data_IF_582273109305
#
_entry.id   IF_582273109305
#
_cell.length_a   1.000
_cell.length_b   1.000
_cell.length_c   1.000
_cell.angle_alpha   90.00
_cell.angle_beta   90.00
_cell.angle_gamma   90.00
#
_symmetry.space_group_name_H-M   'P 1'
#
loop_
_entity.id
_entity.type
_entity.pdbx_description
1 polymer ?
#
# COMPACT_ATOMS: atom_id res chain seq x y z
N UNK A 1 33.61 22.87 -4.91
CA UNK A 1 31.92 23.28 -5.22
C UNK A 1 31.30 22.89 -6.53
N UNK A 2 29.95 22.03 -6.04
CA UNK A 2 29.33 22.09 -7.63
C UNK A 2 28.51 23.00 -7.37
N UNK A 3 27.78 23.48 -8.72
CA UNK A 3 26.21 24.65 -8.83
C UNK A 3 25.20 24.12 -7.79
N UNK A 4 24.87 22.69 -7.41
CA UNK A 4 24.08 22.54 -6.79
C UNK A 4 23.90 22.60 -4.89
N UNK A 5 25.66 22.39 -4.92
CA UNK A 5 26.17 22.58 -3.52
C UNK A 5 26.23 24.34 -3.25
N UNK A 6 26.51 25.23 -4.27
CA UNK A 6 26.37 26.47 -4.07
C UNK A 6 25.08 27.08 -4.21
N UNK A 7 24.16 26.41 -4.74
CA UNK A 7 22.49 26.94 -4.58
C UNK A 7 22.08 26.39 -3.14
N UNK A 8 22.74 25.35 -2.69
CA UNK A 8 22.16 24.85 -1.71
C UNK A 8 22.91 25.57 -0.20
N UNK A 9 23.99 25.65 -0.43
CA UNK A 9 24.51 26.31 0.65
C UNK A 9 24.22 28.21 0.93
N UNK A 10 23.71 28.78 -0.56
CA UNK A 10 23.44 29.93 -0.13
C UNK A 10 22.14 30.22 0.40
N UNK A 11 20.74 29.28 0.06
CA UNK A 11 19.61 29.53 0.53
C UNK A 11 19.26 28.65 1.59
N UNK A 12 19.87 27.84 1.88
CA UNK A 12 19.36 26.99 3.42
C UNK A 12 20.31 27.32 4.52
N UNK A 13 21.78 28.16 4.17
CA UNK A 13 22.96 28.31 5.07
C UNK A 13 23.66 27.43 5.40
N UNK A 14 25.29 27.79 5.44
CA UNK A 14 26.52 27.42 5.30
C UNK A 14 26.43 26.00 6.74
N UNK A 15 25.73 26.39 7.81
CA UNK A 15 25.51 25.79 9.23
C UNK A 15 24.31 24.56 8.99
N UNK A 16 23.16 24.59 8.14
CA UNK A 16 22.28 23.94 8.01
C UNK A 16 23.26 22.69 7.10
N UNK A 17 23.46 23.39 5.87
CA UNK A 17 24.75 22.00 4.71
C UNK A 17 25.34 21.50 5.27
N UNK A 18 26.38 22.21 6.65
CA UNK A 18 26.82 21.45 7.68
C UNK A 18 26.53 20.19 8.75
N UNK A 19 25.37 20.42 8.79
CA UNK A 19 24.32 20.30 9.73
C UNK A 19 23.80 18.59 8.88
N UNK A 20 23.56 18.64 7.32
CA UNK A 20 23.14 17.27 6.96
C UNK A 20 23.90 16.88 5.57
N UNK A 21 25.42 16.74 6.25
CA UNK A 21 26.07 15.85 5.40
C UNK A 21 26.16 14.60 4.06
N UNK A 22 25.00 13.96 4.41
CA UNK A 22 24.30 13.28 3.38
C UNK A 22 23.78 14.12 2.26
N UNK A 23 23.00 14.97 2.47
CA UNK A 23 22.35 16.04 1.80
C UNK A 23 23.83 16.34 0.50
N UNK A 24 24.74 17.02 1.36
CA UNK A 24 26.18 17.47 0.68
C UNK A 24 26.53 16.77 -0.45
N UNK A 25 27.14 15.45 0.19
CA UNK A 25 27.28 13.97 -0.49
C UNK A 25 26.71 14.01 -1.80
N UNK A 26 24.86 13.61 -1.73
CA UNK A 26 24.43 13.85 -3.04
C UNK A 26 24.16 14.84 -3.58
N UNK A 27 24.15 15.94 -3.37
CA UNK A 27 24.27 17.36 -4.21
C UNK A 27 25.35 16.74 -5.06
N UNK A 28 26.78 16.83 -4.46
CA UNK A 28 28.01 16.74 -5.48
C UNK A 28 27.83 15.42 -6.19
N UNK A 29 27.40 14.42 -5.74
CA UNK A 29 26.72 13.28 -6.60
C UNK A 29 25.86 13.95 -8.10
N UNK A 30 24.98 14.42 -7.89
CA UNK A 30 24.08 15.09 -8.62
C UNK A 30 24.53 16.13 -9.61
N UNK A 31 25.59 17.25 -9.17
CA UNK A 31 26.51 17.62 -9.93
C UNK A 31 27.41 17.19 -10.34
N UNK A 32 28.02 15.90 -10.77
CA UNK A 32 28.50 14.79 -11.38
C UNK A 32 27.82 14.31 -12.33
N UNK A 33 27.20 13.81 -12.17
CA UNK A 33 25.79 13.86 -13.17
C UNK A 33 26.05 14.27 -13.91
N UNK A 34 25.08 15.41 -13.37
CA UNK A 34 24.75 16.68 -14.49
C UNK A 34 26.04 17.60 -15.57
N UNK A 35 27.12 16.76 -15.17
CA UNK A 35 28.08 17.36 -16.22
C UNK A 35 28.24 16.22 -17.40
N UNK A 36 27.61 15.18 -17.29
CA UNK A 36 27.68 14.10 -18.57
C UNK A 36 26.73 14.82 -19.94
N UNK A 37 27.45 14.59 -20.85
CA UNK A 37 26.66 15.12 -22.36
C UNK A 37 25.45 14.55 -22.15
N UNK A 38 25.39 13.67 -22.03
CA UNK A 38 23.63 12.68 -22.11
C UNK A 38 23.09 12.60 -20.37
N UNK A 39 22.05 13.47 -20.06
CA UNK A 39 20.89 13.64 -18.99
C UNK A 39 19.52 12.58 -19.47
N UNK A 40 19.25 11.90 -18.97
CA UNK A 40 17.55 11.31 -19.06
C UNK A 40 16.71 12.34 -18.31
N UNK A 41 15.56 12.29 -18.78
CA UNK A 41 14.61 13.16 -18.70
C UNK A 41 14.28 13.18 -16.89
N UNK A 42 13.84 11.98 -16.05
CA UNK A 42 14.19 11.58 -15.15
C UNK A 42 15.28 12.39 -14.20
N UNK A 43 16.64 12.41 -14.42
CA UNK A 43 17.65 12.91 -14.29
C UNK A 43 17.22 14.67 -14.14
N UNK A 44 17.35 15.34 -14.96
CA UNK A 44 16.63 16.42 -15.16
C UNK A 44 15.18 16.91 -14.25
N UNK A 45 14.55 16.13 -14.54
CA UNK A 45 13.66 16.53 -13.36
C UNK A 45 13.77 16.60 -11.90
N UNK A 46 14.36 15.51 -11.20
CA UNK A 46 15.26 15.23 -10.02
C UNK A 46 16.08 17.10 -9.83
N UNK A 47 17.16 17.28 -10.84
CA UNK A 47 17.57 18.46 -10.77
C UNK A 47 16.69 19.74 -10.48
N UNK A 48 16.01 19.85 -11.20
CA UNK A 48 15.15 20.66 -11.16
C UNK A 48 13.74 20.88 -9.47
N UNK A 49 13.72 19.91 -9.45
CA UNK A 49 13.05 19.71 -7.78
C UNK A 49 14.08 20.04 -7.03
N UNK A 50 15.16 19.73 -7.07
CA UNK A 50 16.41 20.34 -6.23
C UNK A 50 16.46 21.25 -6.03
N UNK A 51 16.43 22.05 -6.87
CA UNK A 51 16.68 23.73 -7.32
C UNK A 51 15.40 24.34 -6.57
N UNK A 52 13.92 24.24 -7.08
CA UNK A 52 13.12 24.58 -6.75
C UNK A 52 13.32 24.37 -4.75
N UNK A 53 13.02 23.34 -4.43
CA UNK A 53 13.07 23.07 -2.96
C UNK A 53 14.08 23.88 -2.36
N UNK A 54 14.75 24.01 -2.86
CA UNK A 54 16.16 24.86 -2.33
C UNK A 54 15.52 26.36 -2.05
N UNK A 55 14.50 26.63 -3.11
CA UNK A 55 13.89 28.41 -3.30
C UNK A 55 12.63 28.49 -2.68
N UNK A 56 11.71 27.23 -2.09
CA UNK A 56 10.74 27.05 -1.66
C UNK A 56 11.58 27.06 -0.09
N UNK A 57 12.63 26.54 0.59
CA UNK A 57 12.98 26.51 2.08
C UNK A 57 13.16 27.88 2.44
N UNK A 58 14.18 29.01 1.25
CA UNK A 58 14.17 30.06 1.72
C UNK A 58 13.31 30.95 1.78
N UNK A 59 12.23 30.60 0.97
CA UNK A 59 10.81 31.82 0.95
C UNK A 59 10.11 31.51 2.29
N UNK A 60 10.14 29.74 2.90
CA UNK A 60 9.02 29.25 3.57
C UNK A 60 9.75 30.43 5.02
N UNK A 61 8.48 30.36 5.49
CA UNK A 61 8.45 30.62 6.98
C UNK A 61 7.88 29.88 8.58
N UNK A 62 7.17 28.79 7.92
CA UNK A 62 6.88 27.68 8.90
C UNK A 62 8.14 26.58 8.80
N UNK A 63 8.18 26.68 10.50
CA UNK A 63 9.37 25.78 11.06
C UNK A 63 9.42 24.33 10.76
N UNK A 64 7.83 23.99 10.75
CA UNK A 64 7.42 22.41 10.22
C UNK A 64 7.54 22.37 8.65
N UNK A 65 7.31 23.40 7.82
CA UNK A 65 7.61 22.80 6.82
C UNK A 65 8.27 22.91 6.09
N UNK A 66 9.51 23.88 6.82
CA UNK A 66 11.19 24.03 6.16
C UNK A 66 11.59 22.54 6.99
N UNK A 67 11.15 22.10 7.88
CA UNK A 67 12.04 20.21 7.94
C UNK A 67 11.36 19.41 6.94
N UNK A 68 10.01 19.39 6.54
CA UNK A 68 9.29 18.84 5.77
C UNK A 68 9.95 18.98 4.60
N UNK A 69 10.46 20.22 3.92
CA UNK A 69 11.37 20.66 2.62
C UNK A 69 12.71 19.95 2.91
N UNK A 70 12.91 20.10 3.65
CA UNK A 70 14.71 19.69 4.17
C UNK A 70 15.03 18.71 3.73
N UNK A 71 13.71 17.07 4.64
CA UNK A 71 14.15 16.03 4.24
C UNK A 71 13.65 15.50 2.98
N UNK A 72 12.53 16.26 2.27
CA UNK A 72 11.99 15.86 0.85
C UNK A 72 13.76 16.34 0.17
N UNK A 73 14.38 16.95 0.19
CA UNK A 73 15.73 17.55 -0.12
C UNK A 73 16.73 16.33 -0.16
N UNK A 74 16.76 15.51 1.42
CA UNK A 74 17.61 14.77 1.60
C UNK A 74 17.36 13.47 0.73
N UNK A 75 15.87 13.34 0.53
CA UNK A 75 15.10 12.07 0.45
C UNK A 75 15.51 12.29 -1.87
N UNK A 76 15.02 13.29 -2.35
CA UNK A 76 15.18 13.70 -3.82
C UNK A 76 16.83 13.41 -3.89
N UNK A 77 17.75 14.27 -3.37
CA UNK A 77 18.86 13.81 -3.62
C UNK A 77 19.74 12.84 -3.26
N UNK A 78 19.54 11.93 -2.76
CA UNK A 78 19.94 10.76 -2.09
C UNK A 78 19.55 9.91 -3.41
N UNK A 79 18.44 9.72 -3.94
CA UNK A 79 18.28 8.87 -5.26
C UNK A 79 18.23 7.48 -5.16
N UNK A 80 17.86 7.13 -3.78
CA UNK A 80 17.60 6.03 -2.69
C UNK A 80 16.84 5.23 -4.34
N UNK A 81 16.69 3.94 -4.64
CA UNK A 81 15.41 2.90 -5.14
C UNK A 81 14.50 3.22 -4.02
N UNK A 82 12.90 3.41 -4.31
CA UNK A 82 12.09 2.87 -3.81
C UNK A 82 12.18 1.41 -3.11
N UNK A 83 12.49 1.11 -1.79
CA UNK A 83 12.32 -0.32 -1.14
C UNK A 83 11.05 -0.97 -2.00
N UNK A 84 10.74 -1.52 -2.43
CA UNK A 84 9.56 -2.52 -2.39
C UNK A 84 9.58 -3.23 -1.44
N UNK A 85 8.66 -3.62 -0.50
CA UNK A 85 8.22 -4.77 0.20
C UNK A 85 8.47 -6.22 -0.48
N UNK A 86 9.36 -6.90 -0.21
CA UNK A 86 10.32 -8.34 -0.34
C UNK A 86 9.51 -9.08 0.02
N UNK A 87 8.63 -9.23 1.26
CA UNK A 87 7.70 -9.99 2.17
C UNK A 87 6.94 -9.90 1.57
N UNK A 88 5.99 -11.43 1.13
CA UNK A 88 4.48 -12.03 0.67
C UNK A 88 3.55 -11.41 1.85
N UNK A 89 2.20 -10.99 1.11
CA UNK A 89 1.33 -11.09 1.91
C UNK A 89 0.84 -11.84 3.10
N UNK A 90 1.55 -13.21 3.11
CA UNK A 90 1.37 -14.10 3.72
C UNK A 90 2.56 -13.92 4.97
N UNK A 91 3.77 -14.03 4.33
CA UNK A 91 5.13 -13.40 5.86
C UNK A 91 4.81 -12.41 6.07
N UNK A 92 4.10 -10.89 6.02
CA UNK A 92 3.70 -9.76 6.75
C UNK A 92 2.50 -10.63 7.75
N UNK A 93 2.01 -11.01 7.36
CA UNK A 93 0.67 -11.45 8.18
C UNK A 93 1.13 -12.60 9.16
N UNK A 94 1.93 -13.36 9.13
CA UNK A 94 2.56 -14.45 9.73
C UNK A 94 3.41 -13.62 11.10
N UNK A 95 4.15 -12.44 10.09
CA UNK A 95 4.88 -11.72 11.14
C UNK A 95 3.98 -10.71 12.00
N UNK A 96 2.81 -10.05 11.63
CA UNK A 96 2.15 -9.79 12.90
C UNK A 96 0.98 -10.59 13.41
N UNK A 97 0.86 -11.64 13.20
CA UNK A 97 0.11 -12.75 14.20
C UNK A 97 1.01 -13.05 15.44
N UNK A 98 2.42 -13.08 15.20
CA UNK A 98 3.59 -13.45 15.83
C UNK A 98 3.41 -12.12 16.58
N UNK A 99 3.73 -10.98 16.13
CA UNK A 99 4.09 -9.27 16.88
C UNK A 99 2.89 -9.44 17.85
N UNK A 100 1.71 -9.31 17.06
CA UNK A 100 0.53 -8.79 18.00
C UNK A 100 -0.47 -9.83 18.26
N UNK A 101 -0.47 -10.52 19.38
CA UNK A 101 -1.67 -11.20 20.53
C UNK A 101 -3.07 -11.07 20.34
N UNK A 102 -3.43 -9.49 19.91
CA UNK A 102 -4.51 -9.22 19.65
C UNK A 102 -5.18 -9.53 18.05
N UNK A 103 -4.30 -9.25 17.17
CA UNK A 103 -4.55 -9.64 15.74
C UNK A 103 -4.39 -10.61 15.71
N UNK A 104 -3.83 -11.90 16.56
CA UNK A 104 -3.50 -12.88 16.08
C UNK A 104 -5.09 -13.79 16.81
N UNK A 105 -5.80 -13.53 17.55
CA UNK A 105 -6.71 -13.32 18.43
C UNK A 105 -7.61 -13.20 17.36
N UNK A 106 -7.98 -11.94 16.94
CA UNK A 106 -9.04 -11.57 16.00
C UNK A 106 -9.12 -12.66 14.91
N UNK A 107 -7.57 -12.29 14.19
CA UNK A 107 -7.13 -13.48 13.08
C UNK A 107 -8.12 -14.88 12.92
N UNK A 108 -7.82 -15.18 13.64
CA UNK A 108 -8.38 -16.65 14.02
C UNK A 108 -9.83 -16.71 14.19
N UNK A 109 -10.69 -15.80 15.17
CA UNK A 109 -11.80 -15.24 14.88
C UNK A 109 -12.72 -15.31 13.76
N UNK A 110 -12.09 -14.62 13.16
CA UNK A 110 -12.22 -14.23 11.70
C UNK A 110 -12.70 -15.21 10.59
N UNK A 111 -11.40 -16.08 10.90
CA UNK A 111 -11.07 -17.40 10.19
C UNK A 111 -12.20 -18.33 10.49
N UNK A 112 -12.63 -18.69 11.83
CA UNK A 112 -13.49 -19.70 12.47
C UNK A 112 -14.38 -19.31 11.89
N UNK A 113 -15.14 -17.84 12.32
CA UNK A 113 -16.47 -17.64 11.35
C UNK A 113 -16.39 -17.90 9.98
N UNK A 114 -15.54 -17.49 9.05
CA UNK A 114 -15.79 -17.74 7.90
C UNK A 114 -16.00 -19.20 7.66
N UNK A 115 -14.75 -19.95 7.93
CA UNK A 115 -14.97 -21.83 8.59
C UNK A 115 -16.46 -22.44 8.65
N UNK A 116 -17.24 -21.34 9.66
CA UNK A 116 -18.72 -21.89 9.94
C UNK A 116 -19.44 -21.42 8.88
N UNK A 117 -19.48 -20.51 8.34
CA UNK A 117 -20.48 -20.01 7.20
C UNK A 117 -20.69 -21.12 5.79
N UNK A 118 -18.94 -20.89 5.51
CA UNK A 118 -18.92 -22.05 4.49
C UNK A 118 -19.59 -23.80 4.59
N UNK A 119 -19.41 -23.79 6.14
CA UNK A 119 -20.13 -25.29 6.42
C UNK A 119 -21.88 -25.20 6.24
N UNK A 120 -22.33 -23.96 6.60
CA UNK A 120 -23.52 -23.38 6.41
C UNK A 120 -24.06 -23.64 5.14
N UNK A 121 -23.36 -22.42 4.20
CA UNK A 121 -23.38 -22.31 3.00
C UNK A 121 -23.36 -23.59 1.62
N UNK A 122 -22.37 -25.07 2.40
CA UNK A 122 -22.27 -25.91 1.58
C UNK A 122 -23.08 -27.08 2.00
N UNK A 123 -24.05 -27.16 3.24
CA UNK A 123 -25.38 -27.55 3.67
C UNK A 123 -26.65 -27.08 2.89
N UNK A 124 -26.87 -26.07 2.64
CA UNK A 124 -28.02 -25.26 2.31
C UNK A 124 -27.53 -25.67 0.79
N UNK A 125 -26.69 -25.39 0.03
CA UNK A 125 -26.32 -25.24 -0.88
C UNK A 125 -26.80 -26.96 -1.80
N UNK A 126 -26.52 -27.73 -1.08
CA UNK A 126 -26.98 -29.43 -1.01
C UNK A 126 -28.39 -29.64 -1.32
N UNK A 127 -29.14 -28.86 0.13
CA UNK A 127 -30.29 -29.37 0.62
C UNK A 127 -31.12 -28.73 -0.62
N UNK A 128 -30.88 -27.43 -1.13
CA UNK A 128 -31.05 -27.27 -2.63
C UNK A 128 -30.82 -27.94 -3.91
N UNK A 129 -30.21 -28.64 -4.33
CA UNK A 129 -29.71 -29.45 -5.40
C UNK A 129 -28.82 -28.76 -6.44
N UNK A 130 -27.97 -27.73 -5.60
CA UNK A 130 -27.82 -26.95 -6.63
C UNK A 130 -25.75 -27.33 -6.53
N UNK A 131 -25.90 -28.44 -7.91
CA UNK A 131 -24.51 -29.26 -7.81
C UNK A 131 -22.91 -28.39 -8.07
N UNK A 132 -23.44 -27.21 -8.93
CA UNK A 132 -22.38 -26.40 -9.40
C UNK A 132 -22.42 -25.08 -9.10
N UNK A 133 -21.40 -24.30 -8.91
CA UNK A 133 -20.73 -23.08 -8.65
C UNK A 133 -22.05 -22.05 -9.92
N UNK A 134 -21.58 -22.91 -11.08
CA UNK A 134 -22.70 -21.75 -11.94
C UNK A 134 -24.07 -22.20 -11.93
N UNK A 135 -24.45 -23.06 -11.46
CA UNK A 135 -26.01 -23.17 -10.77
C UNK A 135 -26.06 -22.43 -9.86
N UNK A 136 -25.50 -21.92 -8.15
CA UNK A 136 -25.57 -21.05 -7.73
C UNK A 136 -25.64 -19.65 -7.98
N UNK A 137 -24.50 -19.29 -9.20
CA UNK A 137 -24.38 -18.13 -9.30
C UNK A 137 -25.77 -17.89 -10.40
N UNK A 138 -26.34 -18.09 -11.14
CA UNK A 138 -27.54 -18.35 -12.33
C UNK A 138 -28.41 -17.90 -11.17
N UNK A 139 -28.78 -18.94 -10.34
CA UNK A 139 -29.84 -18.47 -9.14
C UNK A 139 -29.87 -17.72 -8.44
N UNK A 140 -28.28 -17.00 -7.85
CA UNK A 140 -28.41 -15.56 -7.22
C UNK A 140 -28.10 -14.60 -7.89
N UNK A 141 -28.13 -14.93 -9.07
CA UNK A 141 -27.92 -13.26 -10.25
C UNK A 141 -25.87 -12.89 -9.64
N UNK A 142 -25.36 -13.65 -9.72
CA UNK A 142 -23.94 -13.66 -8.61
C UNK A 142 -23.12 -14.06 -10.01
N UNK A 143 -21.94 -13.67 -10.01
CA UNK A 143 -20.58 -14.02 -11.32
C UNK A 143 -20.38 -15.24 -10.22
N UNK A 144 -20.24 -15.89 -11.51
CA UNK A 144 -19.45 -18.05 -10.58
C UNK A 144 -17.97 -17.53 -10.77
N UNK A 145 -17.21 -16.49 -10.76
CA UNK A 145 -16.14 -16.47 -10.67
C UNK A 145 -15.72 -15.71 -9.12
N UNK A 146 -17.08 -14.83 -8.60
CA UNK A 146 -17.51 -14.50 -7.21
C UNK A 146 -17.63 -15.59 -6.47
N UNK A 147 -18.96 -16.26 -6.70
CA UNK A 147 -19.04 -17.58 -6.10
C UNK A 147 -17.50 -18.83 -6.13
N UNK A 148 -17.19 -18.79 -6.88
CA UNK A 148 -15.57 -19.79 -6.60
C UNK A 148 -14.43 -18.63 -5.92
N UNK A 149 -14.76 -17.54 -5.20
CA UNK A 149 -13.45 -16.89 -4.66
C UNK A 149 -14.94 -16.63 -2.83
N UNK A 150 -16.27 -16.53 -2.83
CA UNK A 150 -16.57 -17.04 -1.84
C UNK A 150 -16.42 -18.29 -1.68
N UNK A 151 -16.62 -19.58 -2.10
CA UNK A 151 -16.18 -21.03 -1.94
C UNK A 151 -14.61 -21.23 -0.93
N UNK A 152 -14.03 -20.46 -1.23
CA UNK A 152 -12.33 -20.28 -1.12
C UNK A 152 -12.39 -20.01 -0.14
N UNK A 153 -13.39 -18.89 0.70
CA UNK A 153 -13.09 -18.68 1.92
C UNK A 153 -12.05 -17.65 1.93
N UNK A 154 -11.70 -17.21 0.88
CA UNK A 154 -11.15 -15.78 0.77
C UNK A 154 -11.49 -14.53 1.10
N UNK A 155 -13.08 -14.55 0.86
CA UNK A 155 -13.41 -13.37 1.16
C UNK A 155 -15.03 -13.75 1.44
N UNK A 156 -15.36 -13.18 2.45
CA UNK A 156 -16.30 -13.20 3.43
C UNK A 156 -17.19 -12.35 2.38
N UNK A 157 -18.58 -12.98 2.27
CA UNK A 157 -19.68 -11.75 1.07
C UNK A 157 -20.23 -10.87 2.18
N UNK A 158 -20.45 -9.84 1.30
CA UNK A 158 -21.21 -8.73 2.28
C UNK A 158 -22.60 -9.01 2.07
N UNK A 159 -23.42 -7.95 2.76
CA UNK A 159 -24.57 -8.02 3.10
C UNK A 159 -25.69 -8.47 2.20
N UNK A 160 -25.24 -7.45 0.84
CA UNK A 160 -26.31 -7.69 -0.38
C UNK A 160 -25.82 -8.85 -1.08
N UNK A 161 -24.68 -9.50 -0.65
CA UNK A 161 -24.60 -10.99 -1.46
C UNK A 161 -25.58 -12.01 -1.04
N UNK A 162 -24.97 -11.96 0.58
CA UNK A 162 -25.49 -13.30 1.84
C UNK A 162 -27.10 -13.07 1.40
N UNK A 163 -27.84 -11.98 0.79
CA UNK A 163 -29.17 -11.67 0.74
C UNK A 163 -29.68 -12.34 -0.52
N UNK A 164 -28.42 -12.32 -1.26
CA UNK A 164 -28.93 -12.95 -3.25
C UNK A 164 -28.33 -14.62 -2.64
N UNK A 165 -27.94 -15.12 -1.97
CA UNK A 165 -27.29 -16.69 -1.74
C UNK A 165 -28.64 -17.13 -0.87
N UNK A 166 -29.19 -16.08 0.24
CA UNK A 166 -30.37 -16.79 0.86
C UNK A 166 -31.46 -16.99 0.07
N UNK A 167 -31.92 -15.89 -0.83
CA UNK A 167 -32.76 -15.84 -2.02
C UNK A 167 -32.43 -17.30 -2.81
N UNK A 168 -31.62 -17.69 -3.12
CA UNK A 168 -31.17 -18.94 -4.33
C UNK A 168 -31.18 -20.34 -3.28
N UNK A 169 -31.51 -20.22 -2.24
CA UNK A 169 -31.13 -21.39 -1.39
C UNK A 169 -32.50 -21.58 -0.74
N UNK A 170 -33.29 -20.19 -1.11
CA UNK A 170 -35.13 -20.13 0.20
C UNK A 170 -34.82 -20.43 1.37
N UNK A 171 -33.91 -19.75 1.98
CA UNK A 171 -33.99 -19.36 3.40
C UNK A 171 -33.76 -18.41 4.01
N UNK A 172 -33.51 -18.18 5.09
CA UNK A 172 -32.99 -16.53 5.87
C UNK A 172 -31.86 -15.97 5.50
N UNK A 173 -31.22 -15.19 5.55
CA UNK A 173 -30.24 -14.22 5.46
C UNK A 173 -29.56 -14.96 7.13
N UNK A 174 -30.30 -15.57 8.23
CA UNK A 174 -29.90 -15.70 8.98
C UNK A 174 -29.33 -17.23 9.46
N UNK A 175 -29.98 -17.91 8.42
CA UNK A 175 -29.38 -19.29 8.58
C UNK A 175 -28.02 -19.43 7.67
N UNK A 176 -27.85 -18.29 7.27
CA UNK A 176 -26.19 -18.21 6.24
C UNK A 176 -25.17 -17.87 7.01
N UNK A 177 -25.70 -17.33 8.35
CA UNK A 177 -24.56 -16.49 9.48
C UNK A 177 -24.41 -18.01 10.32
N UNK A 178 -23.21 -17.73 11.20
CA UNK A 178 -22.72 -18.68 12.14
C UNK A 178 -23.34 -18.44 13.30
#
# INVERSE_FOLDING_TARGET
>A
MGVLEIIAEHRLGAKKLEAHPALRTALEQADKAARRPQLSDDEKARINSLVELCFEYERETDPDEKTNILRTLEEISANEALETPTQTLEEWDEKLKAADPAYAKASLAADQYTAAFLKKYFSLRAKTGLKTQDAVAKRSGLRRSYIAVIETGEHFPQQKTLQKLAKAFAVDVAELLP
#
